data_IF_470335699402
#
_entry.id   IF_470335699402
#
_cell.length_a   1.000
_cell.length_b   1.000
_cell.length_c   1.000
_cell.angle_alpha   90.00
_cell.angle_beta   90.00
_cell.angle_gamma   90.00
#
_symmetry.space_group_name_H-M   'P 1'
#
loop_
_entity.id
_entity.type
_entity.pdbx_description
1 polymer ?
#
# COMPACT_ATOMS: atom_id res chain seq x y z
N UNK A 1 12.18 -21.47 12.99
CA UNK A 1 12.75 -21.39 12.19
C UNK A 1 14.02 -21.54 12.30
N UNK A 2 14.39 -22.66 11.03
CA UNK A 2 15.71 -23.15 11.93
C UNK A 2 16.73 -22.60 10.55
N UNK A 3 17.47 -21.86 10.83
CA UNK A 3 18.17 -21.12 9.35
C UNK A 3 19.05 -22.18 9.18
N UNK A 4 19.38 -22.30 7.69
CA UNK A 4 20.71 -22.98 7.38
C UNK A 4 21.80 -22.12 7.19
N UNK A 5 23.29 -22.47 7.34
CA UNK A 5 24.59 -21.95 7.11
C UNK A 5 24.79 -21.76 5.31
N UNK A 6 24.46 -20.87 4.44
CA UNK A 6 25.08 -20.81 3.27
C UNK A 6 27.06 -20.03 3.13
N UNK A 7 27.50 -20.57 2.68
CA UNK A 7 28.73 -19.54 2.05
C UNK A 7 28.87 -20.11 0.85
N UNK A 8 29.45 -18.62 0.27
CA UNK A 8 29.78 -18.38 -0.87
C UNK A 8 31.10 -17.59 -1.45
N UNK A 9 31.54 -17.78 -2.33
CA UNK A 9 33.19 -17.26 -2.68
C UNK A 9 32.96 -15.64 -3.20
N UNK A 10 33.67 -14.39 -2.83
CA UNK A 10 33.42 -13.34 -3.57
C UNK A 10 34.86 -12.70 -3.23
N UNK A 11 35.14 -12.20 -4.22
CA UNK A 11 36.51 -11.33 -4.19
C UNK A 11 36.63 -10.15 -2.85
N UNK A 12 37.90 -10.13 -2.17
CA UNK A 12 38.50 -9.04 -1.63
C UNK A 12 37.76 -7.77 -1.66
N UNK A 13 37.40 -7.16 -2.73
CA UNK A 13 37.07 -5.80 -2.96
C UNK A 13 35.53 -5.80 -2.64
N UNK A 14 34.80 -6.97 -3.24
CA UNK A 14 33.34 -6.99 -3.23
C UNK A 14 32.95 -7.44 -1.99
N UNK A 15 33.92 -8.40 -0.80
CA UNK A 15 33.56 -8.40 0.64
C UNK A 15 33.24 -6.65 1.10
N UNK A 16 34.86 -5.94 1.15
CA UNK A 16 34.60 -4.91 1.36
C UNK A 16 33.45 -3.85 0.81
N UNK A 17 33.07 -4.15 0.03
CA UNK A 17 32.30 -3.11 -0.56
C UNK A 17 30.73 -3.07 0.04
N UNK A 18 30.44 -4.90 0.22
CA UNK A 18 29.47 -5.35 0.77
C UNK A 18 29.24 -5.08 2.39
N UNK A 19 30.29 -5.63 3.55
CA UNK A 19 30.56 -4.88 4.48
C UNK A 19 30.27 -3.03 4.95
N UNK A 20 30.68 -2.40 3.90
CA UNK A 20 30.81 -1.06 3.78
C UNK A 20 28.77 -0.76 3.69
N UNK A 21 28.47 -1.15 2.98
CA UNK A 21 26.83 -1.41 2.39
C UNK A 21 25.91 -1.13 3.54
N UNK A 22 26.46 -2.43 4.30
CA UNK A 22 25.81 -3.26 5.64
C UNK A 22 25.78 -2.68 6.53
N UNK A 23 27.09 -1.72 6.97
CA UNK A 23 27.63 -0.88 8.12
C UNK A 23 26.96 0.42 7.79
N UNK A 24 26.64 0.75 6.47
CA UNK A 24 26.06 2.23 6.13
C UNK A 24 23.97 2.39 6.40
N UNK A 25 23.70 1.28 6.55
CA UNK A 25 22.48 0.69 6.55
C UNK A 25 22.27 0.58 7.83
N UNK A 26 23.13 -0.28 8.44
CA UNK A 26 22.86 -0.57 10.18
C UNK A 26 22.60 -1.87 9.93
N UNK A 27 22.99 -2.79 9.15
CA UNK A 27 22.35 -4.04 9.04
C UNK A 27 23.44 -4.97 9.27
N UNK A 28 23.56 -6.17 9.40
CA UNK A 28 24.52 -7.04 8.74
C UNK A 28 24.85 -7.73 7.33
N UNK A 29 25.93 -7.90 6.88
CA UNK A 29 25.45 -8.42 5.74
C UNK A 29 25.28 -9.71 5.46
N UNK A 30 24.73 -10.72 6.26
CA UNK A 30 23.70 -11.53 6.10
C UNK A 30 22.35 -11.16 6.08
N UNK A 31 21.90 -10.38 6.79
CA UNK A 31 20.79 -9.38 6.28
C UNK A 31 20.78 -9.22 4.75
N UNK A 32 21.88 -8.37 4.52
CA UNK A 32 21.67 -7.47 3.18
C UNK A 32 21.54 -8.68 1.93
N UNK A 33 22.64 -9.88 1.91
CA UNK A 33 22.34 -11.30 1.17
C UNK A 33 21.15 -11.74 1.13
N UNK A 34 20.37 -12.03 2.38
CA UNK A 34 19.20 -12.89 2.49
C UNK A 34 17.99 -11.89 1.81
N UNK A 35 18.27 -10.12 2.13
CA UNK A 35 17.35 -9.86 1.15
C UNK A 35 17.52 -9.53 -0.05
N UNK A 36 18.60 -9.43 -0.77
CA UNK A 36 18.68 -9.66 -1.74
C UNK A 36 18.39 -10.25 -2.69
N UNK A 37 18.77 -11.69 -1.96
CA UNK A 37 18.40 -12.68 -2.28
C UNK A 37 17.04 -13.39 -2.08
N UNK A 38 15.65 -12.72 -1.27
CA UNK A 38 14.28 -12.70 -1.72
C UNK A 38 14.04 -11.38 -2.38
N UNK A 39 14.84 -10.83 -2.80
CA UNK A 39 13.35 -9.94 -3.65
C UNK A 39 14.32 -10.63 -5.00
N UNK A 40 16.01 -10.77 -5.73
CA UNK A 40 15.82 -11.62 -6.48
C UNK A 40 15.12 -12.83 -6.96
N UNK A 41 14.86 -13.56 -5.79
CA UNK A 41 13.99 -14.73 -5.82
C UNK A 41 12.63 -14.61 -6.42
N UNK A 42 11.98 -13.82 -5.57
CA UNK A 42 10.78 -12.87 -5.19
C UNK A 42 10.45 -12.12 -6.34
N UNK A 43 11.33 -11.88 -6.88
CA UNK A 43 10.84 -10.73 -8.39
C UNK A 43 10.02 -11.35 -9.00
N UNK A 44 8.90 -10.64 -8.33
CA UNK A 44 7.03 -10.42 -9.68
C UNK A 44 7.30 -10.83 -11.04
N UNK A 45 6.79 -11.97 -11.81
CA UNK A 45 7.01 -12.26 -12.67
C UNK A 45 6.13 -11.20 -13.83
N UNK A 46 6.14 -11.31 -15.37
CA UNK A 46 6.18 -10.30 -15.99
C UNK A 46 4.29 -10.54 -15.81
N UNK A 47 3.73 -11.54 -15.66
CA UNK A 47 2.36 -11.43 -15.08
C UNK A 47 1.41 -10.99 -14.21
N UNK A 48 2.63 -11.05 -12.92
CA UNK A 48 2.16 -10.42 -11.89
C UNK A 48 2.06 -8.79 -12.06
N UNK A 49 3.18 -8.57 -12.56
CA UNK A 49 3.85 -7.07 -12.91
C UNK A 49 2.62 -6.27 -13.49
N UNK A 50 1.97 -6.87 -14.52
CA UNK A 50 0.76 -6.51 -15.78
C UNK A 50 -0.36 -6.60 -14.79
N UNK A 51 -0.63 -7.72 -13.86
CA UNK A 51 -1.93 -7.80 -12.76
C UNK A 51 -1.71 -6.13 -11.85
N UNK A 52 -1.09 -6.27 -11.10
CA UNK A 52 -0.33 -5.20 -10.53
C UNK A 52 -0.63 -3.71 -11.01
N UNK A 53 -0.37 -3.54 -12.49
CA UNK A 53 -0.70 -2.12 -13.44
C UNK A 53 -2.20 -2.51 -13.37
N UNK A 54 -2.96 -2.80 -14.09
CA UNK A 54 -4.58 -3.17 -14.14
C UNK A 54 -5.28 -3.28 -13.08
N UNK A 55 -4.78 -3.51 -11.52
CA UNK A 55 -5.50 -3.25 -10.27
C UNK A 55 -5.69 -1.46 -9.85
N UNK A 56 -3.70 -1.04 -10.06
CA UNK A 56 -2.93 0.52 -10.29
C UNK A 56 -5.01 1.09 -11.18
N UNK A 57 -4.84 0.77 -12.14
CA UNK A 57 -5.52 1.18 -13.14
C UNK A 57 -7.26 1.46 -12.84
N UNK A 58 -7.84 -0.05 -11.84
CA UNK A 58 -8.80 0.26 -11.35
C UNK A 58 -9.21 1.12 -10.38
N UNK A 59 -8.15 1.03 -9.77
CA UNK A 59 -8.24 1.71 -8.54
C UNK A 59 -7.89 3.38 -8.31
N UNK A 60 -7.61 4.01 -9.45
CA UNK A 60 -7.31 4.95 -9.77
C UNK A 60 -8.58 5.74 -10.77
N UNK A 61 -9.37 4.49 -11.42
CA UNK A 61 -10.89 4.92 -12.06
C UNK A 61 -11.77 4.75 -10.70
N UNK A 62 -12.00 4.01 -9.60
CA UNK A 62 -12.89 3.68 -8.91
C UNK A 62 -13.09 4.29 -7.80
N UNK A 63 -11.52 4.61 -6.80
CA UNK A 63 -11.70 5.99 -5.73
C UNK A 63 -12.55 7.24 -6.51
N UNK A 64 -11.86 7.87 -7.42
CA UNK A 64 -13.04 9.30 -7.46
C UNK A 64 -14.52 9.01 -7.89
N UNK A 65 -14.60 8.18 -8.28
CA UNK A 65 -15.88 7.35 -8.41
C UNK A 65 -16.64 7.40 -6.90
N UNK A 66 -16.13 6.64 -6.10
CA UNK A 66 -16.34 6.20 -4.75
C UNK A 66 -16.56 7.86 -4.01
N UNK A 67 -15.11 8.49 -3.83
CA UNK A 67 -16.02 9.61 -3.33
C UNK A 67 -16.92 10.75 -3.57
N UNK A 68 -17.26 10.74 -5.11
CA UNK A 68 -18.38 11.34 -5.63
C UNK A 68 -19.52 10.02 -5.42
N UNK A 69 -19.31 9.34 -5.10
CA UNK A 69 -20.96 8.98 -4.62
C UNK A 69 -20.92 9.18 -3.15
N UNK A 70 -20.12 9.30 -2.33
CA UNK A 70 -20.22 10.00 -0.90
C UNK A 70 -20.59 11.27 -0.72
N UNK A 71 -19.58 12.02 -1.53
CA UNK A 71 -20.74 13.56 -1.53
C UNK A 71 -21.86 13.79 -2.00
N UNK A 72 -22.88 13.28 -2.91
CA UNK A 72 -23.85 13.11 -2.90
C UNK A 72 -24.81 12.60 -2.48
N UNK A 73 -24.39 11.38 -1.57
CA UNK A 73 -24.73 10.29 -0.23
C UNK A 73 -24.68 11.51 0.99
N UNK A 74 -24.09 12.66 1.24
CA UNK A 74 -23.82 13.35 2.18
C UNK A 74 -25.04 14.73 2.10
N UNK A 75 -24.82 15.23 0.66
CA UNK A 75 -25.74 16.59 -0.11
C UNK A 75 -27.19 15.28 0.37
N UNK A 76 -27.60 14.18 -0.15
CA UNK A 76 -29.11 13.69 -0.10
C UNK A 76 -29.39 13.67 0.82
N UNK A 77 -28.43 13.20 1.89
CA UNK A 77 -28.84 13.12 3.44
C UNK A 77 -29.54 14.47 4.07
N UNK A 78 -28.56 15.55 3.93
CA UNK A 78 -28.83 16.89 4.14
C UNK A 78 -29.87 17.28 4.07
N UNK A 79 -29.98 17.31 2.82
CA UNK A 79 -31.26 17.91 2.40
C UNK A 79 -32.87 17.11 2.76
N UNK A 80 -32.69 15.93 2.98
CA UNK A 80 -33.61 15.06 3.48
C UNK A 80 -33.58 15.47 4.89
N UNK A 81 -32.77 15.89 5.54
CA UNK A 81 -33.02 16.26 7.28
C UNK A 81 -33.62 17.73 7.00
N UNK A 82 -32.81 18.55 6.18
CA UNK A 82 -33.83 19.76 6.22
C UNK A 82 -34.79 19.56 6.03
N UNK A 83 -35.24 18.92 5.20
CA UNK A 83 -36.61 18.66 4.49
C UNK A 83 -37.52 17.80 5.81
N UNK A 84 -37.33 17.35 6.52
CA UNK A 84 -37.96 16.79 7.48
C UNK A 84 -38.18 17.73 8.84
N UNK A 85 -36.93 18.44 9.10
CA UNK A 85 -36.89 19.16 10.16
C UNK A 85 -38.11 20.11 10.05
N UNK A 86 -38.10 21.12 8.90
CA UNK A 86 -39.50 22.19 7.93
C UNK A 86 -40.52 20.84 8.34
N UNK A 87 -40.70 20.15 8.07
CA UNK A 87 -42.24 19.31 8.10
C UNK A 87 -42.75 19.12 9.34
N UNK A 88 -41.65 18.46 10.51
CA UNK A 88 -41.52 18.61 12.03
C UNK A 88 -42.14 20.49 12.81
N UNK A 89 -41.37 21.46 12.45
CA UNK A 89 -41.54 22.60 12.92
C UNK A 89 -42.68 23.10 12.49
N UNK A 90 -43.06 23.14 10.89
CA UNK A 90 -44.50 22.78 10.60
C UNK A 90 -45.97 22.38 11.39
N UNK A 91 -45.66 20.99 11.40
CA UNK A 91 -46.10 20.37 12.24
C UNK A 91 -46.08 20.90 14.29
N UNK A 92 -45.58 21.44 14.67
CA UNK A 92 -45.26 22.34 15.93
C UNK A 92 -44.24 21.14 17.03
N UNK A 93 -44.28 19.98 16.26
CA UNK A 93 -43.86 19.17 17.04
C UNK A 93 -41.89 19.15 17.41
N UNK A 94 -41.19 20.27 16.08
CA UNK A 94 -40.01 20.76 16.91
C UNK A 94 -39.73 22.12 16.53
N UNK A 95 -39.12 22.49 18.23
CA UNK A 95 -38.49 24.08 18.09
C UNK A 95 -37.95 24.76 17.17
#
# INVERSE_FOLDING_TARGET
MQTERVTFLTSAEQKAALDAFAASNGMSVGHVVREAASQYIGQPTAEEQAELAMLIEQANEAIPKMRASLDNMIETMDRTHRKVDAFLRDAGIRK
#
